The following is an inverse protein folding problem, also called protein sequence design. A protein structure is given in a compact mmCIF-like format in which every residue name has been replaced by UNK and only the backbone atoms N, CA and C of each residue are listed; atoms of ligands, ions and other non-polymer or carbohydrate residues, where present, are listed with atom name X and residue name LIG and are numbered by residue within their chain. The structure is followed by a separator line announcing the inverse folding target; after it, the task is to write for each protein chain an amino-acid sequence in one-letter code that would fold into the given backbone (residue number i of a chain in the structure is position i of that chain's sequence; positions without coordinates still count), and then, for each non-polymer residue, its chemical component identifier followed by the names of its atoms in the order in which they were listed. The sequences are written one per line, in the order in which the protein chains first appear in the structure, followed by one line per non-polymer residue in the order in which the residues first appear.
data_IF_394451545263
#
_entry.id   IF_394451545263
#
_cell.length_a   1.000
_cell.length_b   1.000
_cell.length_c   1.000
_cell.angle_alpha   90.00
_cell.angle_beta   90.00
_cell.angle_gamma   90.00
#
_symmetry.space_group_name_H-M   'P 1'
#
loop_
_entity.id
_entity.type
_entity.pdbx_description
1 polymer ?
#
# COMPACT_ATOMS: atom_id res chain seq x y z
N UNK A 1 2.81 14.52 -20.39
CA UNK A 1 2.00 13.13 -19.97
C UNK A 1 1.19 13.66 -18.90
N UNK A 2 -0.26 13.19 -18.86
CA UNK A 2 -1.19 14.04 -18.12
C UNK A 2 -0.86 13.55 -16.99
N UNK A 3 -1.63 14.69 -15.72
CA UNK A 3 -1.39 13.34 -14.36
C UNK A 3 -2.60 12.55 -14.28
N UNK A 4 -3.78 12.27 -15.37
CA UNK A 4 -4.71 11.45 -15.03
C UNK A 4 -4.24 9.87 -15.54
N UNK A 5 -3.13 10.25 -16.23
CA UNK A 5 -2.30 9.29 -17.29
C UNK A 5 -1.35 8.70 -16.31
N UNK A 6 -0.86 9.46 -15.32
CA UNK A 6 0.29 9.10 -14.38
C UNK A 6 -0.79 8.17 -13.20
N UNK A 7 -1.81 8.52 -12.92
CA UNK A 7 -2.88 8.48 -11.57
C UNK A 7 -3.66 6.91 -12.22
N UNK A 8 -4.04 6.71 -13.18
CA UNK A 8 -4.36 5.77 -14.63
C UNK A 8 -4.48 4.93 -14.94
N UNK A 9 -3.08 4.81 -14.69
CA UNK A 9 -2.30 3.68 -15.52
C UNK A 9 -3.34 2.61 -16.00
N UNK A 10 -2.65 1.93 -17.04
CA UNK A 10 -3.99 0.69 -17.30
C UNK A 10 -3.78 -0.42 -16.32
N UNK A 11 -4.90 -1.14 -15.75
CA UNK A 11 -5.15 -2.09 -14.70
C UNK A 11 -3.87 -3.52 -15.10
N UNK A 12 -2.75 -2.99 -14.31
CA UNK A 12 -1.97 -4.23 -14.68
C UNK A 12 -2.80 -5.08 -13.74
N UNK A 13 -3.12 -6.91 -14.57
CA UNK A 13 -3.61 -7.49 -13.56
C UNK A 13 -2.64 -8.32 -12.26
N UNK A 14 -1.20 -8.26 -12.87
CA UNK A 14 -0.55 -8.23 -10.83
C UNK A 14 -0.70 -7.64 -10.24
N UNK A 15 -0.84 -6.05 -10.19
CA UNK A 15 -1.18 -5.29 -9.34
C UNK A 15 -2.43 -5.10 -8.94
N UNK A 16 -3.26 -5.77 -9.59
CA UNK A 16 -4.88 -5.99 -9.17
C UNK A 16 -4.84 -6.98 -8.34
N UNK A 17 -4.79 -8.43 -8.98
CA UNK A 17 -4.41 -9.29 -7.68
C UNK A 17 -3.73 -9.13 -6.49
N UNK A 18 -2.49 -8.28 -6.17
CA UNK A 18 -1.64 -8.51 -5.53
C UNK A 18 -2.61 -7.23 -4.32
N UNK A 19 -3.16 -6.15 -5.31
CA UNK A 19 -4.13 -5.62 -3.74
C UNK A 19 -5.39 -6.34 -3.75
N UNK A 20 -5.95 -7.28 -4.34
CA UNK A 20 -7.15 -7.56 -3.85
C UNK A 20 -6.22 -8.76 -2.60
N UNK A 21 -5.32 -9.63 -2.89
CA UNK A 21 -4.63 -10.06 -1.64
C UNK A 21 -4.00 -9.60 -0.29
N UNK A 22 -3.69 -8.48 -0.49
CA UNK A 22 -3.51 -7.43 0.75
C UNK A 22 -5.19 -7.13 1.04
N UNK A 23 -6.14 -6.38 0.44
CA UNK A 23 -7.29 -6.57 0.95
C UNK A 23 -7.68 -7.28 1.59
N UNK A 24 -7.81 -8.50 1.38
CA UNK A 24 -8.24 -9.71 2.24
C UNK A 24 -7.33 -9.76 4.02
N UNK A 25 -6.27 -9.91 3.44
CA UNK A 25 -5.19 -9.89 4.82
C UNK A 25 -5.36 -8.46 5.65
N UNK A 26 -5.60 -7.62 5.24
CA UNK A 26 -5.60 -6.47 6.12
C UNK A 26 -6.90 -6.17 6.45
N UNK A 27 -8.07 -6.62 5.76
CA UNK A 27 -9.63 -6.52 5.94
C UNK A 27 -9.41 -7.33 7.46
N UNK A 28 -9.27 -9.11 7.68
CA UNK A 28 -9.11 -9.43 8.67
C UNK A 28 -8.12 -9.01 10.15
N UNK A 29 -6.92 -8.37 9.34
CA UNK A 29 -5.95 -7.88 10.83
C UNK A 29 -6.21 -6.18 11.10
N UNK A 30 -7.36 -5.43 10.24
CA UNK A 30 -8.05 -4.31 10.60
C UNK A 30 -8.97 -4.37 11.74
N UNK A 31 -9.84 -5.55 11.07
CA UNK A 31 -11.28 -6.10 12.48
C UNK A 31 -10.26 -7.07 13.54
N UNK A 32 -9.56 -7.66 13.71
CA UNK A 32 -8.52 -7.91 14.22
C UNK A 32 -7.82 -6.58 15.53
N UNK A 33 -7.47 -5.58 14.59
CA UNK A 33 -6.70 -4.24 15.77
C UNK A 33 -7.89 -3.91 16.52
N UNK A 34 -9.52 -3.45 15.63
CA UNK A 34 -10.70 -3.14 15.88
C UNK A 34 -11.32 -4.10 17.22
N UNK A 35 -11.28 -5.48 17.33
CA UNK A 35 -11.54 -6.16 18.14
C UNK A 35 -10.58 -6.74 19.12
N UNK A 36 -9.34 -6.39 19.35
CA UNK A 36 -8.49 -6.27 20.05
C UNK A 36 -7.42 -8.12 20.26
N UNK A 37 -7.40 -8.47 19.29
CA UNK A 37 -7.23 -10.26 19.01
C UNK A 37 -5.80 -10.25 18.66
N UNK A 38 -5.30 -11.15 18.93
CA UNK A 38 -3.87 -11.64 18.56
C UNK A 38 -3.37 -11.86 17.45
N UNK A 39 -4.50 -12.03 16.13
CA UNK A 39 -3.84 -12.24 14.93
C UNK A 39 -3.29 -11.68 14.10
N UNK A 40 -3.21 -10.32 14.76
CA UNK A 40 -2.15 -9.25 14.15
C UNK A 40 -0.73 -9.58 13.62
N UNK A 41 -0.39 -10.08 14.62
CA UNK A 41 1.19 -10.42 14.33
C UNK A 41 1.28 -12.36 13.38
N UNK A 42 0.40 -12.41 13.22
CA UNK A 42 0.49 -13.57 12.45
C UNK A 42 0.71 -13.31 10.78
N UNK A 43 -0.07 -12.10 10.85
CA UNK A 43 -0.22 -10.94 9.55
C UNK A 43 1.11 -10.49 9.30
N UNK A 44 2.44 -10.12 10.27
CA UNK A 44 3.35 -9.60 9.72
C UNK A 44 3.99 -10.29 9.03
N UNK A 45 4.72 -11.59 8.93
CA UNK A 45 5.67 -12.52 8.72
C UNK A 45 5.21 -12.72 7.50
N UNK A 46 3.41 -12.63 6.94
CA UNK A 46 2.86 -12.51 5.74
C UNK A 46 3.36 -11.46 4.81
N UNK A 47 3.39 -9.76 5.62
CA UNK A 47 3.91 -8.82 4.90
C UNK A 47 4.85 -8.78 4.64
N UNK A 48 6.11 -9.11 5.52
CA UNK A 48 7.06 -9.27 5.42
C UNK A 48 7.70 -10.15 3.90
N UNK A 49 6.72 -11.75 3.60
CA UNK A 49 7.53 -12.61 2.81
C UNK A 49 6.65 -12.28 1.43
N UNK A 50 5.53 -11.42 1.42
CA UNK A 50 5.12 -10.67 0.36
C UNK A 50 5.61 -9.41 -0.70
N UNK A 51 6.32 -8.45 0.45
CA UNK A 51 7.21 -7.49 0.03
C UNK A 51 8.33 -8.12 -0.50
N UNK A 52 8.79 -9.58 0.01
CA UNK A 52 10.24 -9.68 -0.65
C UNK A 52 10.11 -10.74 -1.80
N UNK A 53 8.88 -11.20 -1.39
CA UNK A 53 8.11 -12.09 -2.98
C UNK A 53 8.26 -10.67 -4.18
N UNK A 54 7.47 -9.82 -3.69
CA UNK A 54 7.43 -8.70 -4.83
C UNK A 54 8.68 -8.04 -5.29
N UNK A 55 9.65 -7.95 -4.48
CA UNK A 55 11.22 -7.59 -4.69
C UNK A 55 12.02 -8.59 -5.77
N UNK A 56 11.49 -10.12 -5.48
CA UNK A 56 12.08 -10.98 -6.31
C UNK A 56 11.63 -11.10 -7.45
N UNK A 57 10.07 -10.89 -7.74
CA UNK A 57 9.19 -10.96 -8.66
C UNK A 57 10.01 -9.60 -9.86
N UNK A 58 9.86 -8.15 -9.07
CA UNK A 58 10.46 -6.71 -10.20
C UNK A 58 12.05 -7.19 -10.30
N UNK A 59 12.98 -8.24 -9.73
CA UNK A 59 14.22 -8.25 -9.90
C UNK A 59 14.55 -9.46 -11.10
N UNK A 60 13.10 -10.22 -11.24
CA UNK A 60 13.20 -11.49 -12.24
C UNK A 60 12.73 -10.43 -13.65
N UNK A 61 11.59 -9.04 -13.45
CA UNK A 61 11.41 -8.85 -14.41
C UNK A 61 12.78 -7.75 -15.31
N UNK A 62 13.49 -7.14 -14.19
CA UNK A 62 14.89 -6.15 -14.78
C UNK A 62 15.95 -7.54 -15.02
N UNK A 63 15.97 -8.44 -14.64
CA UNK A 63 16.91 -9.72 -15.52
C UNK A 63 16.03 -9.96 -17.00
N UNK A 64 15.03 -9.83 -17.06
CA UNK A 64 14.23 -10.59 -18.23
C UNK A 64 14.09 -8.84 -19.35
N UNK A 65 14.56 -8.01 -19.11
CA UNK A 65 14.03 -6.54 -19.63
C UNK A 65 13.21 -6.01 -19.78
N UNK A 66 12.05 -6.68 -19.18
CA UNK A 66 10.66 -6.25 -19.07
C UNK A 66 10.71 -4.93 -17.79
N UNK A 67 11.36 -4.94 -17.29
CA UNK A 67 11.54 -3.67 -15.93
C UNK A 67 12.83 -2.91 -16.21
N UNK A 68 13.06 -1.92 -16.58
CA UNK A 68 14.30 -0.71 -16.29
C UNK A 68 15.10 -0.87 -15.30
N UNK A 69 15.81 -0.70 -15.07
CA UNK A 69 17.06 -0.07 -13.73
C UNK A 69 16.09 1.11 -13.09
N UNK A 70 16.06 2.19 -13.78
CA UNK A 70 15.83 3.27 -13.27
C UNK A 70 14.49 3.05 -12.28
N UNK A 71 13.23 2.61 -12.54
CA UNK A 71 12.34 2.89 -12.44
C UNK A 71 12.44 1.56 -10.90
N UNK A 72 12.94 0.23 -11.09
CA UNK A 72 13.28 -0.73 -10.15
C UNK A 72 14.29 -0.07 -8.83
N UNK A 73 14.92 0.72 -9.09
CA UNK A 73 15.85 1.10 -8.56
C UNK A 73 15.04 2.64 -7.43
N UNK A 74 14.42 3.28 -8.31
CA UNK A 74 13.71 4.48 -7.39
C UNK A 74 12.56 4.01 -6.88
N UNK A 75 11.68 2.37 -6.86
CA UNK A 75 10.93 1.87 -6.02
C UNK A 75 11.29 1.48 -4.99
N UNK A 76 12.44 0.55 -4.66
CA UNK A 76 12.94 0.38 -3.56
C UNK A 76 13.65 0.94 -3.14
N UNK A 77 14.23 1.98 -3.19
CA UNK A 77 14.78 3.52 -2.48
C UNK A 77 13.76 4.06 -1.86
N UNK A 78 12.45 4.29 -2.98
CA UNK A 78 11.73 5.16 -1.94
C UNK A 78 10.50 4.20 -0.52
N UNK A 79 10.73 2.55 -0.85
CA UNK A 79 10.22 1.95 0.05
C UNK A 79 11.28 1.76 1.14
N UNK A 80 12.38 1.49 0.72
CA UNK A 80 13.32 1.71 2.23
C UNK A 80 13.47 3.15 2.62
N UNK A 81 13.37 4.33 2.21
CA UNK A 81 13.38 5.26 2.59
C UNK A 81 11.87 6.36 3.59
N UNK A 82 10.61 5.32 2.86
CA UNK A 82 9.56 5.20 3.61
C UNK A 82 10.24 4.54 5.00
N UNK A 83 9.93 3.00 5.26
CA UNK A 83 10.21 2.20 6.26
C UNK A 83 11.70 3.16 7.22
N UNK A 84 13.02 3.46 6.77
CA UNK A 84 13.34 3.98 7.59
C UNK A 84 13.02 5.63 8.20
N UNK A 85 12.34 6.61 7.78
CA UNK A 85 11.89 7.21 7.87
C UNK A 85 10.45 7.11 8.86
N UNK A 86 9.85 5.74 8.51
CA UNK A 86 8.68 5.88 9.58
C UNK A 86 8.80 4.85 11.02
N UNK A 87 10.23 5.10 10.92
CA UNK A 87 10.40 4.05 12.23
C UNK A 87 11.63 4.10 13.09
N UNK A 88 12.26 5.48 12.27
CA UNK A 88 13.46 6.61 13.05
C UNK A 88 13.28 8.20 13.46
N UNK A 89 12.00 8.20 13.01
CA UNK A 89 10.90 9.46 13.12
C UNK A 89 10.16 9.68 14.29
N UNK A 90 9.90 10.29 15.21
CA UNK A 90 8.97 10.70 16.07
C UNK A 90 7.46 11.29 15.33
N UNK A 91 7.90 11.79 13.71
CA UNK A 91 6.81 12.34 12.82
C UNK A 91 5.64 11.26 12.94
N UNK A 92 6.52 10.04 12.18
CA UNK A 92 5.23 9.14 12.25
C UNK A 92 5.26 8.20 13.16
N UNK A 93 5.82 7.90 14.22
CA UNK A 93 5.77 6.93 15.14
C UNK A 93 5.18 5.63 15.02
N UNK A 94 5.23 5.13 13.91
CA UNK A 94 4.13 3.87 13.39
C UNK A 94 4.67 2.57 13.90
N UNK A 95 3.97 1.88 14.03
CA UNK A 95 4.37 0.26 14.97
C UNK A 95 5.08 -0.58 13.60
N UNK A 96 6.14 -0.93 14.12
CA UNK A 96 7.14 -1.83 13.47
C UNK A 96 5.53 -3.00 12.55
N UNK A 97 4.73 -2.94 13.04
CA UNK A 97 3.95 -4.20 12.13
C UNK A 97 3.00 -3.27 10.82
N UNK A 98 2.74 -2.05 11.27
CA UNK A 98 1.92 -1.28 10.44
C UNK A 98 3.11 -0.66 9.55
N UNK A 99 3.99 -0.43 9.72
CA UNK A 99 5.55 -0.21 8.26
C UNK A 99 5.53 -1.03 7.80
N UNK A 100 5.20 -2.82 8.35
CA UNK A 100 5.30 -3.69 6.92
C UNK A 100 3.93 -4.57 6.18
N UNK A 101 2.81 -3.41 6.89
CA UNK A 101 1.77 -3.66 6.06
C UNK A 101 2.03 -2.70 4.94
N UNK A 102 2.32 -1.30 4.92
CA UNK A 102 2.70 -0.30 4.47
C UNK A 102 3.46 -0.25 3.58
N UNK A 103 4.34 -1.23 3.51
CA UNK A 103 5.51 -1.66 2.54
C UNK A 103 5.24 -2.93 1.83
N UNK A 104 4.40 -4.01 2.30
CA UNK A 104 3.66 -4.82 1.61
C UNK A 104 2.59 -4.40 0.59
N UNK A 105 2.08 -3.05 0.98
CA UNK A 105 0.89 -1.98 0.18
C UNK A 105 2.40 -1.62 -0.88
N UNK A 106 3.04 -0.68 -0.57
CA UNK A 106 3.94 0.01 -1.44
C UNK A 106 4.61 -1.15 -2.24
N UNK A 107 4.97 -2.18 -2.49
CA UNK A 107 5.47 -2.88 -3.23
C UNK A 107 4.62 -3.55 -4.12
N UNK A 108 3.09 -3.04 -4.11
CA UNK A 108 2.32 -3.46 -5.51
C UNK A 108 2.50 -2.25 -6.33
N UNK A 109 2.71 -1.21 -6.19
CA UNK A 109 2.97 0.04 -6.68
C UNK A 109 4.23 0.55 -7.51
N UNK A 110 3.71 1.23 -8.57
CA UNK A 110 4.71 1.84 -9.49
C UNK A 110 5.34 2.94 -8.50
N UNK A 111 6.46 4.03 -9.03
CA UNK A 111 6.95 4.45 -7.95
C UNK A 111 6.27 5.71 -7.95
N UNK A 112 5.48 6.22 -9.39
CA UNK A 112 4.62 7.60 -8.85
C UNK A 112 3.35 7.38 -7.96
N UNK A 113 2.69 6.45 -7.97
CA UNK A 113 1.71 5.82 -7.29
C UNK A 113 2.47 5.63 -6.19
N UNK A 114 3.88 5.20 -5.52
CA UNK A 114 3.91 5.17 -4.36
C UNK A 114 4.51 6.58 -3.78
N UNK A 115 4.51 7.81 -4.69
CA UNK A 115 4.65 9.36 -4.09
C UNK A 115 3.25 9.88 -3.78
N UNK A 116 2.14 9.12 -4.25
CA UNK A 116 0.88 9.77 -3.98
C UNK A 116 0.24 8.89 -2.94
N UNK A 117 0.88 7.77 -2.51
CA UNK A 117 0.45 7.16 -1.29
C UNK A 117 0.63 7.90 -0.46
N UNK A 118 1.80 8.14 -0.25
CA UNK A 118 1.93 8.39 1.51
C UNK A 118 1.19 9.87 1.91
N UNK A 119 0.44 10.80 1.15
CA UNK A 119 -0.25 11.84 1.44
C UNK A 119 -1.84 11.38 1.26
N UNK A 120 -1.96 10.28 0.47
CA UNK A 120 -3.42 9.99 0.76
C UNK A 120 -3.50 8.92 1.90
N UNK A 121 -2.34 8.47 2.72
CA UNK A 121 -2.19 7.47 3.81
C UNK A 121 -1.99 8.86 5.14
N UNK A 122 -1.73 9.55 5.10
CA UNK A 122 -2.05 11.02 5.87
C UNK A 122 -2.67 11.53 5.65
N UNK A 123 -3.97 11.76 4.80
CA UNK A 123 -4.97 12.03 4.42
C UNK A 123 -6.33 11.43 5.40
N UNK A 124 -6.18 9.90 4.93
CA UNK A 124 -7.07 8.91 4.87
C UNK A 124 -6.66 8.66 6.65
N UNK A 125 -5.64 8.97 7.35
CA UNK A 125 -5.20 8.86 8.71
C UNK A 125 -6.60 9.94 9.35
N UNK A 126 -5.83 11.17 8.76
CA UNK A 126 -7.06 12.34 9.88
C UNK A 126 -8.40 12.19 9.43
N UNK A 127 -9.29 11.69 8.42
CA UNK A 127 -10.32 11.70 8.21
C UNK A 127 -10.65 10.36 9.07
N UNK A 128 -10.01 9.20 9.69
CA UNK A 128 -10.17 7.85 10.32
C UNK A 128 -9.84 8.22 11.85
N UNK A 129 -8.89 8.92 12.44
CA UNK A 129 -8.80 9.11 12.99
C UNK A 129 -9.62 9.82 14.57
N UNK A 130 -10.71 10.51 14.04
CA UNK A 130 -11.78 10.79 15.40
C UNK A 130 -12.62 9.24 15.62
N UNK A 131 -12.69 8.39 14.25
CA UNK A 131 -13.92 7.36 14.13
C UNK A 131 -12.86 6.03 15.42
N UNK A 132 -11.26 6.07 14.68
CA UNK A 132 -10.76 5.12 15.22
C UNK A 132 -9.89 5.20 16.83
N UNK A 133 -10.09 6.52 17.28
CA UNK A 133 -8.87 6.68 18.96
C UNK A 133 -9.90 6.37 19.57
N UNK A 134 -11.29 6.13 19.53
CA UNK A 134 -11.68 5.18 20.51
C UNK A 134 -12.43 4.03 20.78
N UNK A 135 -11.75 3.48 19.64
CA UNK A 135 -10.96 1.72 19.33
C UNK A 135 -9.39 1.32 20.28
N UNK A 136 -8.84 2.37 20.43
CA UNK A 136 -7.17 2.35 20.92
C UNK A 136 -7.41 1.93 22.45
N UNK A 137 -6.51 1.37 22.47
CA UNK A 137 -6.36 0.67 24.06
C UNK A 137 -5.03 0.97 24.82
N UNK A 138 -4.73 1.66 25.77
CA UNK A 138 -3.50 2.40 26.71
C UNK A 138 -2.34 3.12 25.73
N UNK A 139 -2.90 4.14 25.13
CA UNK A 139 -2.68 4.91 23.81
C UNK A 139 -2.13 4.79 22.38
N UNK A 140 -2.27 3.11 22.18
CA UNK A 140 -2.32 2.94 21.12
C UNK A 140 -2.97 2.96 19.67
N UNK A 141 -2.90 3.25 18.95
CA UNK A 141 -4.02 3.86 18.01
C UNK A 141 -4.10 2.55 17.07
N UNK A 142 -5.09 2.90 16.42
CA UNK A 142 -5.34 1.10 16.02
C UNK A 142 -5.24 1.58 14.10
N UNK A 143 -4.10 1.59 13.67
CA UNK A 143 -3.66 2.30 12.35
C UNK A 143 -4.21 1.28 11.45
N UNK A 144 -4.24 -0.45 11.29
CA UNK A 144 -4.59 -1.06 9.72
C UNK A 144 -5.68 -0.80 9.56
N UNK A 145 -6.76 -0.15 10.11
CA UNK A 145 -8.43 0.38 9.33
C UNK A 145 -7.72 1.47 7.87
N UNK A 146 -6.53 2.00 8.21
CA UNK A 146 -5.92 3.11 7.54
C UNK A 146 -5.28 2.90 6.13
N UNK A 147 -4.56 1.98 6.38
CA UNK A 147 -4.04 0.98 5.56
C UNK A 147 -4.80 0.30 4.25
N UNK A 148 -5.62 -0.11 5.11
CA UNK A 148 -7.55 -1.01 4.50
C UNK A 148 -7.67 0.04 3.79
N UNK A 149 -7.83 1.47 4.37
CA UNK A 149 -8.99 2.46 3.40
C UNK A 149 -8.22 2.89 1.90
N UNK A 150 -6.72 2.84 2.29
CA UNK A 150 -6.00 3.48 1.09
C UNK A 150 -5.50 2.29 -0.15
N UNK A 151 -5.59 1.02 0.70
CA UNK A 151 -5.38 -0.09 0.01
C UNK A 151 -6.80 -0.23 -0.98
N UNK A 152 -7.92 -0.08 -0.36
CA UNK A 152 -9.41 -0.12 -0.94
C UNK A 152 -9.32 1.47 -2.40
N UNK A 153 -8.75 2.11 -1.99
CA UNK A 153 -8.83 3.34 -2.52
C UNK A 153 -8.19 3.16 -3.80
N UNK A 154 -7.10 2.73 -3.81
CA UNK A 154 -6.31 2.49 -4.67
C UNK A 154 -6.28 1.03 -5.93
N UNK A 155 -7.05 0.10 -4.89
CA UNK A 155 -7.66 -0.93 -5.94
C UNK A 155 -8.79 -0.21 -6.52
N UNK A 156 -9.91 0.39 -6.19
CA UNK A 156 -11.18 1.12 -6.99
C UNK A 156 -10.52 2.26 -7.98
N UNK A 157 -9.22 2.74 -8.50
CA UNK A 157 -8.64 3.66 -8.78
C UNK A 157 -8.36 3.09 -9.91
N UNK A 158 -7.72 1.99 -9.73
CA UNK A 158 -6.74 0.87 -10.64
C UNK A 158 -7.90 0.17 -11.38
N UNK A 159 -8.92 0.03 -10.88
CA UNK A 159 -9.90 -1.00 -11.27
C UNK A 159 -10.91 0.18 -12.15
N UNK A 160 -11.36 1.33 -12.23
CA UNK A 160 -11.43 2.26 -12.83
C UNK A 160 -11.19 2.84 -13.96
N UNK A 161 -9.83 3.28 -14.07
CA UNK A 161 -9.12 3.32 -14.93
C UNK A 161 -8.78 2.28 -16.28
N UNK A 162 -8.81 0.82 -15.51
CA UNK A 162 -9.08 -0.58 -16.38
C UNK A 162 -10.18 -0.34 -16.96
N UNK A 163 -11.63 0.17 -16.59
CA UNK A 163 -12.57 0.08 -17.08
C UNK A 163 -12.84 0.98 -18.30
N UNK A 164 -12.31 2.19 -17.76
CA UNK A 164 -12.15 3.33 -18.80
C UNK A 164 -11.46 2.62 -20.18
N UNK A 165 -10.43 2.33 -19.91
CA UNK A 165 -9.94 1.33 -21.24
C UNK A 165 -10.20 0.83 -21.78
N UNK A 166 -11.00 -0.17 -21.31
CA UNK A 166 -12.05 -1.15 -21.89
C UNK A 166 -13.12 -0.64 -22.54
N UNK A 167 -13.80 0.29 -22.45
CA UNK A 167 -14.84 1.21 -22.81
C UNK A 167 -14.75 1.72 -23.64
N UNK A 168 -13.16 2.37 -23.87
CA UNK A 168 -12.43 3.48 -24.62
C UNK A 168 -12.83 5.25 -24.57
N UNK A 169 -13.20 5.04 -23.22
CA UNK A 169 -13.45 6.30 -22.41
C UNK A 169 -12.12 7.12 -22.02
N UNK A 170 -11.53 8.42 -22.56
CA UNK A 170 -10.38 9.11 -22.61
C UNK A 170 -10.87 10.44 -22.32
N UNK A 171 -10.86 10.89 -21.43
CA UNK A 171 -11.31 12.17 -20.49
C UNK A 171 -12.41 12.24 -19.64
N UNK A 172 -12.46 13.06 -18.23
CA UNK A 172 -12.81 13.63 -17.46
C UNK A 172 -11.32 14.62 -17.04
#
# INVERSE_FOLDING_TARGET
MDLATILFTPSDPIQTHALVFLLGSLAVSSLSDLRRMAAQADFYEVWIAFTAAMFLFDLYLGMTGQLTIPPFTLKWILILAFTAVSTATPLLNISTMDVAALAALLSTLNPATILLTIPLTILANELLHPLLKKHGQAGAYPFLPTVLTVNLTLLTLNLTGGIQQYLGITGL
#
